data_IF_782542626996
#
_entry.id   IF_782542626996
#
_cell.length_a   1.000
_cell.length_b   1.000
_cell.length_c   1.000
_cell.angle_alpha   90.00
_cell.angle_beta   90.00
_cell.angle_gamma   90.00
#
_symmetry.space_group_name_H-M   'P 1'
#
loop_
_entity.id
_entity.type
_entity.pdbx_description
1 polymer ?
#
# COMPACT_ATOMS: atom_id res chain seq x y z
N UNK A 1 30.54 -2.97 -12.66
CA UNK A 1 29.78 -4.13 -12.28
C UNK A 1 28.14 -3.32 -12.20
N UNK A 2 27.18 -3.52 -12.90
CA UNK A 2 26.28 -2.52 -13.87
C UNK A 2 25.27 -1.84 -12.73
N UNK A 3 25.35 -0.45 -12.95
CA UNK A 3 24.09 0.19 -12.20
C UNK A 3 22.75 -0.07 -13.46
N UNK A 4 21.89 -0.51 -12.58
CA UNK A 4 20.37 -0.82 -13.27
C UNK A 4 19.57 0.52 -13.26
N UNK A 5 18.61 0.56 -14.70
CA UNK A 5 18.00 1.60 -14.82
C UNK A 5 16.80 1.49 -13.81
N UNK A 6 16.58 2.40 -12.76
CA UNK A 6 15.39 2.71 -12.25
C UNK A 6 14.55 3.29 -13.21
N UNK A 7 13.95 2.89 -13.56
CA UNK A 7 12.87 4.26 -13.77
C UNK A 7 11.83 4.73 -12.65
N UNK A 8 12.07 6.64 -13.39
CA UNK A 8 12.01 7.26 -12.42
C UNK A 8 9.60 6.93 -12.12
N UNK A 9 9.80 6.08 -11.55
CA UNK A 9 8.68 6.20 -10.75
C UNK A 9 8.19 7.18 -9.78
N UNK A 10 7.58 8.06 -9.49
CA UNK A 10 7.48 8.86 -8.92
C UNK A 10 7.17 9.49 -7.63
N UNK A 11 7.01 10.09 -6.50
CA UNK A 11 7.36 10.42 -5.57
C UNK A 11 6.58 8.72 -4.75
N UNK A 12 7.53 7.96 -4.31
CA UNK A 12 7.40 6.55 -3.74
C UNK A 12 7.79 6.42 -2.68
N UNK A 13 7.24 5.79 -1.55
CA UNK A 13 7.82 5.35 -0.36
C UNK A 13 7.50 4.30 -0.27
N UNK A 14 8.13 3.43 1.45
CA UNK A 14 8.12 2.72 1.88
C UNK A 14 7.26 2.57 3.32
N UNK A 15 6.50 1.53 3.27
CA UNK A 15 6.33 1.80 5.35
C UNK A 15 6.51 0.40 5.86
N UNK A 16 6.54 0.27 7.17
CA UNK A 16 6.83 -1.52 7.76
C UNK A 16 5.86 -1.13 8.62
N UNK A 17 5.33 -2.44 9.57
CA UNK A 17 4.70 -2.49 10.65
C UNK A 17 4.30 -3.93 10.92
N UNK A 18 4.24 -4.37 12.30
CA UNK A 18 3.12 -5.37 12.75
C UNK A 18 1.81 -5.90 12.45
N UNK A 19 1.60 -7.00 12.29
CA UNK A 19 0.23 -7.12 12.05
C UNK A 19 -0.05 -8.42 13.50
N UNK A 20 -1.31 -8.13 13.86
CA UNK A 20 -2.08 -9.16 14.62
C UNK A 20 -2.41 -10.28 13.88
N UNK A 21 -2.42 -11.52 14.18
CA UNK A 21 -2.88 -12.95 13.12
C UNK A 21 -4.27 -12.67 13.11
N UNK A 22 -4.88 -12.29 14.51
CA UNK A 22 -6.30 -12.62 14.72
C UNK A 22 -7.19 -11.53 14.20
N UNK A 23 -6.52 -10.47 13.95
CA UNK A 23 -7.17 -9.27 13.09
C UNK A 23 -6.94 -8.85 11.59
N UNK A 24 -8.02 -8.68 10.72
CA UNK A 24 -7.77 -8.50 9.35
C UNK A 24 -6.75 -7.06 9.15
N UNK A 25 -6.15 -7.14 8.35
CA UNK A 25 -5.23 -6.21 8.08
C UNK A 25 -5.76 -4.98 6.92
N UNK A 26 -6.35 -3.93 7.26
CA UNK A 26 -6.73 -2.87 6.02
C UNK A 26 -5.96 -2.27 5.95
N UNK A 27 -5.55 -1.74 4.35
CA UNK A 27 -4.44 -1.23 4.01
C UNK A 27 -5.39 0.18 3.09
N UNK A 28 -5.40 1.14 2.99
CA UNK A 28 -5.83 2.15 2.53
C UNK A 28 -5.22 3.36 2.02
N UNK A 29 -5.46 3.89 0.62
CA UNK A 29 -4.47 4.63 -0.09
C UNK A 29 -5.44 5.60 -1.06
N UNK A 30 -5.26 6.98 -0.56
CA UNK A 30 -5.47 8.06 -1.23
C UNK A 30 -4.51 8.66 -2.27
N UNK A 31 -4.93 8.76 -2.91
CA UNK A 31 -4.15 10.48 -3.97
C UNK A 31 -4.87 10.68 -4.89
N UNK A 32 -4.03 11.84 -5.37
CA UNK A 32 -4.35 13.29 -6.00
C UNK A 32 -3.19 13.32 -6.98
N UNK A 33 -3.81 13.78 -8.02
CA UNK A 33 -2.69 14.44 -8.88
C UNK A 33 -3.05 14.11 -10.77
N UNK A 34 -3.60 13.39 -11.00
CA UNK A 34 -3.93 12.90 -12.30
C UNK A 34 -2.54 11.78 -13.04
N UNK A 35 -2.81 10.80 -12.47
CA UNK A 35 -2.24 9.40 -12.90
C UNK A 35 -2.56 8.76 -11.70
N UNK A 36 -1.92 7.45 -11.39
CA UNK A 36 -2.11 6.35 -10.56
C UNK A 36 -1.12 6.28 -9.23
N UNK A 37 -1.10 5.42 -8.41
CA UNK A 37 -0.53 4.81 -7.46
C UNK A 37 -0.86 3.69 -7.47
N UNK A 38 0.60 2.69 -7.57
CA UNK A 38 0.37 0.76 -7.24
C UNK A 38 0.97 0.98 -5.31
N UNK A 39 0.15 0.47 -5.46
CA UNK A 39 0.52 -0.31 -3.65
C UNK A 39 0.55 -2.13 -3.61
N UNK A 40 1.86 -2.22 -3.27
CA UNK A 40 2.37 -3.64 -2.60
C UNK A 40 2.93 -3.91 -1.55
N UNK A 41 2.38 -4.99 -1.25
CA UNK A 41 2.50 -5.48 0.63
C UNK A 41 2.80 -6.83 0.21
N UNK A 42 4.48 -6.82 1.11
CA UNK A 42 5.15 -8.25 1.58
C UNK A 42 5.08 -8.44 2.45
N UNK A 43 5.24 -9.77 2.95
CA UNK A 43 5.15 -10.35 4.38
C UNK A 43 6.00 -11.50 3.75
N UNK A 44 7.59 -11.59 4.38
CA UNK A 44 8.74 -12.66 4.39
C UNK A 44 8.96 -12.98 2.57
N UNK A 45 9.08 -11.79 2.49
CA UNK A 45 9.39 -11.96 0.57
C UNK A 45 8.18 -12.58 -0.58
N UNK A 46 7.21 -12.52 0.37
CA UNK A 46 6.10 -12.82 -0.91
C UNK A 46 5.41 -11.82 -0.84
N UNK A 47 4.77 -11.74 -1.79
CA UNK A 47 3.68 -10.26 -2.25
C UNK A 47 2.16 -11.27 -1.85
N UNK A 48 1.73 -10.59 -0.69
CA UNK A 48 0.35 -10.89 -0.13
C UNK A 48 -0.24 -10.00 -0.34
N UNK A 49 -0.25 -8.79 -1.24
CA UNK A 49 -1.14 -7.80 -1.79
C UNK A 49 -0.66 -7.29 -2.65
N UNK A 50 -1.61 -6.79 -3.29
CA UNK A 50 -1.33 -5.59 -4.86
C UNK A 50 -2.47 -5.10 -5.40
N UNK A 51 -2.69 -3.66 -5.37
CA UNK A 51 -3.55 -3.02 -6.17
C UNK A 51 -3.54 -1.74 -6.75
N UNK A 52 -3.95 -1.26 -7.69
CA UNK A 52 -3.83 0.10 -8.61
C UNK A 52 -4.97 1.10 -7.72
N UNK A 53 -4.44 2.41 -7.32
CA UNK A 53 -5.41 3.26 -7.21
C UNK A 53 -5.85 4.50 -8.39
N UNK A 54 -6.61 4.52 -8.99
CA UNK A 54 -6.62 5.68 -10.23
C UNK A 54 -6.45 7.36 -8.89
N UNK A 55 -5.79 8.09 -9.81
CA UNK A 55 -5.48 9.39 -9.09
C UNK A 55 -6.06 10.59 -9.74
N UNK A 56 -7.08 11.04 -9.77
CA UNK A 56 -7.45 12.03 -10.61
C UNK A 56 -7.15 13.25 -10.55
N UNK A 57 -7.41 14.32 -10.94
CA UNK A 57 -6.91 16.00 -11.04
C UNK A 57 -7.94 16.73 -10.51
N UNK A 58 -7.39 16.79 -8.84
CA UNK A 58 -8.55 18.04 -8.30
C UNK A 58 -9.23 17.46 -7.26
N UNK A 59 -9.51 15.71 -7.04
CA UNK A 59 -10.47 15.41 -6.47
C UNK A 59 -9.44 13.81 -5.90
N UNK A 60 -9.33 13.70 -4.78
CA UNK A 60 -9.03 12.29 -3.65
C UNK A 60 -9.33 11.09 -4.45
N UNK A 61 -8.60 10.58 -5.39
CA UNK A 61 -8.61 9.18 -5.68
C UNK A 61 -8.34 7.93 -4.25
N UNK A 62 -9.68 7.47 -3.80
CA UNK A 62 -9.16 6.15 -3.16
C UNK A 62 -9.32 4.67 -3.50
N UNK A 63 -7.80 4.03 -2.90
CA UNK A 63 -8.58 2.28 -2.77
C UNK A 63 -8.08 1.56 -1.71
N UNK A 64 -8.45 0.56 -1.25
CA UNK A 64 -8.59 -0.26 0.04
C UNK A 64 -8.45 -1.93 -0.31
N UNK A 65 -7.30 -2.65 0.04
CA UNK A 65 -7.85 -3.72 0.46
C UNK A 65 -7.85 -4.54 1.92
N UNK A 66 -8.52 -5.41 1.82
CA UNK A 66 -8.91 -6.13 3.36
C UNK A 66 -8.11 -7.29 3.15
N UNK A 67 -6.95 -7.78 4.29
CA UNK A 67 -6.14 -8.97 4.02
C UNK A 67 -6.90 -9.62 5.10
N UNK A 68 -7.35 -10.86 5.06
CA UNK A 68 -8.01 -12.26 5.98
C UNK A 68 -7.00 -11.99 7.19
N UNK A 69 -7.65 -12.50 8.24
CA UNK A 69 -6.36 -12.60 9.33
C UNK A 69 -5.60 -14.22 8.82
N UNK A 70 -4.37 -13.77 9.47
CA UNK A 70 -3.65 -15.29 9.62
C UNK A 70 -2.60 -14.85 7.82
N UNK A 71 -3.22 -14.03 7.38
CA UNK A 71 -2.25 -14.18 5.64
C UNK A 71 -1.33 -13.30 6.21
N UNK A 72 -1.69 -11.84 7.07
CA UNK A 72 -0.17 -11.01 7.54
C UNK A 72 -0.38 -12.03 8.88
N UNK A 73 0.74 -12.35 9.12
CA UNK A 73 1.23 -13.22 10.66
C UNK A 73 2.10 -11.98 11.67
N UNK A 74 2.20 -12.45 12.42
CA UNK A 74 3.16 -11.67 13.83
C UNK A 74 4.71 -11.08 13.23
N UNK A 75 5.24 -9.91 12.88
CA UNK A 75 6.41 -9.95 12.66
C UNK A 75 6.13 -8.85 11.57
N UNK A 76 7.41 -8.07 10.31
CA UNK A 76 7.28 -6.80 9.97
C UNK A 76 6.72 -7.60 8.36
N UNK A 77 5.80 -6.50 7.98
CA UNK A 77 5.81 -6.25 6.67
C UNK A 77 5.74 -5.57 5.66
N UNK A 78 6.29 -4.95 4.91
CA UNK A 78 6.88 -4.01 3.91
C UNK A 78 5.35 -3.63 2.94
N UNK A 79 5.13 -2.11 2.87
CA UNK A 79 4.63 -1.81 2.02
C UNK A 79 5.06 -0.63 0.79
N UNK A 80 5.29 -0.89 -0.09
CA UNK A 80 5.86 -0.27 -1.51
C UNK A 80 4.76 0.33 -2.32
N UNK A 81 4.96 1.32 -2.35
CA UNK A 81 4.05 2.80 -3.17
C UNK A 81 5.35 3.28 -3.80
N UNK A 82 4.01 3.18 -5.11
CA UNK A 82 5.11 3.46 -6.75
C UNK A 82 3.45 4.32 -6.84
N UNK A 83 4.30 5.64 -7.28
CA UNK A 83 3.37 6.66 -8.26
C UNK A 83 3.69 6.86 -9.25
N UNK A 84 2.80 6.87 -10.53
CA UNK A 84 2.97 7.12 -11.71
C UNK A 84 3.51 8.68 -12.07
N UNK A 85 3.97 9.65 -11.25
CA UNK A 85 4.27 10.48 -11.37
C UNK A 85 4.63 11.67 -10.29
N UNK A 86 5.67 12.60 -10.53
CA UNK A 86 6.24 12.89 -8.91
C UNK A 86 5.38 14.06 -8.47
N UNK A 87 4.74 14.27 -9.06
CA UNK A 87 3.61 15.82 -8.77
C UNK A 87 2.30 14.46 -7.95
N UNK A 88 2.43 13.59 -7.89
CA UNK A 88 1.43 12.98 -7.52
C UNK A 88 1.10 12.94 -5.71
N UNK A 89 0.52 13.18 -4.78
CA UNK A 89 0.32 13.33 -3.48
C UNK A 89 -0.48 11.83 -3.24
N UNK A 90 0.20 11.60 -2.27
CA UNK A 90 -0.59 10.05 -1.85
C UNK A 90 -0.23 10.05 -0.33
N UNK A 91 -1.01 9.54 0.12
CA UNK A 91 -1.50 8.87 1.41
C UNK A 91 -1.54 7.54 2.19
N UNK A 92 -0.85 7.05 2.71
CA UNK A 92 -0.82 5.43 2.93
C UNK A 92 -1.69 5.51 4.50
N UNK A 93 -2.68 4.12 4.64
CA UNK A 93 -3.00 4.07 6.43
C UNK A 93 -3.20 2.68 6.16
N UNK A 94 -3.03 2.59 7.15
CA UNK A 94 -3.38 0.56 7.76
C UNK A 94 -3.69 0.66 9.06
N UNK A 95 -4.79 -0.42 8.96
CA UNK A 95 -5.33 -0.30 10.10
C UNK A 95 -5.51 -1.97 10.20
N UNK A 96 -6.02 -2.53 11.94
CA UNK A 96 -6.19 -3.34 11.83
C UNK A 96 -7.59 -3.22 12.83
N UNK A 97 -9.05 -3.33 12.27
CA UNK A 97 -10.13 -2.79 13.02
C UNK A 97 -10.11 -4.08 13.94
N UNK A 98 -10.55 -4.19 15.06
CA UNK A 98 -11.01 -5.15 16.16
C UNK A 98 -12.39 -5.45 15.59
N UNK A 99 -12.68 -6.94 14.64
CA UNK A 99 -14.27 -6.84 14.66
C UNK A 99 -14.97 -7.09 15.95
N UNK A 100 -15.25 -6.22 16.21
CA UNK A 100 -16.71 -6.33 17.33
C UNK A 100 -17.36 -6.67 16.64
N UNK A 101 -17.76 -8.39 16.97
CA UNK A 101 -18.85 -9.27 16.50
C UNK A 101 -19.96 -8.56 17.08
N UNK A 102 -21.32 -8.53 16.50
CA UNK A 102 -22.45 -8.00 17.09
C UNK A 102 -22.71 -9.41 17.67
#
# INVERSE_FOLDING_TARGET
>A
MWCGSRRVTGDGGVASGGAWETLPTVLTVACEGGGSVVASMEYQQVQVARFTVDCPSGEAGTGAVTLDPGIVRPGDFTIGIDASAEHIRWSLAVTQPETTTP
#
